data_IF_731268914879
#
_entry.id   IF_731268914879
#
_cell.length_a   1.000
_cell.length_b   1.000
_cell.length_c   1.000
_cell.angle_alpha   90.00
_cell.angle_beta   90.00
_cell.angle_gamma   90.00
#
_symmetry.space_group_name_H-M   'P 1'
#
loop_
_entity.id
_entity.type
_entity.pdbx_description
1 polymer ?
#
# COMPACT_ATOMS: atom_id res chain seq x y z
N UNK A 1 10.32 23.69 0.27
CA UNK A 1 9.81 23.04 -0.63
C UNK A 1 9.69 21.86 -0.14
N UNK A 2 9.51 20.50 -0.46
CA UNK A 2 9.39 19.06 0.43
C UNK A 2 10.84 18.45 0.54
N UNK A 3 10.99 17.81 1.42
CA UNK A 3 12.45 16.97 1.74
C UNK A 3 12.86 16.48 0.73
N UNK A 4 11.76 15.40 0.55
CA UNK A 4 11.55 14.26 -0.49
C UNK A 4 10.55 14.32 -1.36
N UNK A 5 10.64 13.54 -2.70
CA UNK A 5 9.29 13.58 -3.78
C UNK A 5 9.66 12.36 -3.87
N UNK A 6 8.61 11.76 -3.86
CA UNK A 6 8.54 10.54 -4.86
C UNK A 6 7.57 9.87 -5.71
N UNK A 7 7.92 9.58 -6.77
CA UNK A 7 6.98 9.09 -7.92
C UNK A 7 5.95 8.47 -7.29
N UNK A 8 4.54 9.12 -7.97
CA UNK A 8 3.48 7.83 -7.66
C UNK A 8 2.80 7.55 -9.10
N UNK A 9 3.15 7.02 -9.97
CA UNK A 9 2.80 6.68 -11.24
C UNK A 9 1.15 5.60 -10.55
N UNK A 10 -0.08 5.65 -12.03
CA UNK A 10 -1.20 5.20 -11.46
C UNK A 10 -1.58 5.63 -9.67
N UNK A 11 -1.69 6.46 -9.00
CA UNK A 11 -2.27 7.01 -8.07
C UNK A 11 -3.51 7.55 -8.93
N UNK A 12 -4.43 6.87 -7.90
CA UNK A 12 -6.22 6.92 -8.79
C UNK A 12 -6.49 8.40 -8.25
N UNK A 13 -6.99 9.47 -8.94
CA UNK A 13 -7.29 10.94 -8.60
C UNK A 13 -8.90 10.76 -8.05
N UNK A 14 -9.48 9.99 -7.38
CA UNK A 14 -11.14 9.80 -6.85
C UNK A 14 -10.37 9.82 -4.97
N UNK A 15 -11.77 10.73 -4.57
CA UNK A 15 -11.94 11.62 -3.62
C UNK A 15 -11.66 10.59 -2.12
N UNK A 16 -12.36 9.07 -2.67
CA UNK A 16 -13.39 7.89 -2.01
C UNK A 16 -12.57 7.35 -1.24
N UNK A 17 -11.03 7.33 -1.77
CA UNK A 17 -9.54 6.03 -1.77
C UNK A 17 -8.95 6.51 -0.87
N UNK A 18 -8.61 5.65 -0.18
CA UNK A 18 -7.71 5.76 1.39
C UNK A 18 -6.45 4.94 0.64
N UNK A 19 -5.88 5.68 -0.14
CA UNK A 19 -4.65 4.86 -0.80
C UNK A 19 -3.02 5.07 -0.06
N UNK A 20 -2.79 5.66 0.86
CA UNK A 20 -2.08 5.59 1.98
C UNK A 20 -1.93 5.51 3.28
N UNK A 21 -0.82 4.85 3.73
CA UNK A 21 -0.96 4.50 5.28
C UNK A 21 0.95 4.64 6.03
N UNK A 22 1.13 5.26 6.65
CA UNK A 22 2.59 4.58 7.36
C UNK A 22 2.64 4.31 8.55
N UNK A 23 3.12 2.90 8.61
CA UNK A 23 3.32 2.11 9.97
C UNK A 23 4.08 2.88 11.01
N UNK A 24 3.74 2.00 12.13
CA UNK A 24 4.70 2.77 12.99
C UNK A 24 6.28 2.17 12.92
N UNK A 25 6.26 0.89 11.85
CA UNK A 25 8.25 1.00 11.51
C UNK A 25 8.59 1.55 10.46
N UNK A 26 7.89 2.96 10.30
CA UNK A 26 8.92 3.60 9.02
C UNK A 26 8.59 3.09 8.23
N UNK A 27 7.58 2.77 7.28
CA UNK A 27 7.11 2.00 6.64
C UNK A 27 6.09 2.13 5.62
N UNK A 28 6.22 3.70 4.46
CA UNK A 28 4.79 4.07 3.60
C UNK A 28 4.32 2.94 3.17
N UNK A 29 3.33 2.65 2.99
CA UNK A 29 2.53 1.61 2.34
C UNK A 29 1.44 2.69 1.12
N UNK A 30 1.75 2.58 -0.34
CA UNK A 30 1.53 3.39 -1.16
C UNK A 30 0.36 1.98 -2.34
N UNK A 31 -0.90 2.44 -2.24
CA UNK A 31 -1.70 1.83 -3.32
C UNK A 31 -1.56 2.69 -4.92
N UNK A 32 -1.35 1.86 -5.79
CA UNK A 32 -0.65 2.24 -7.34
C UNK A 32 -1.16 1.60 -8.27
N UNK A 33 -2.96 1.38 -8.51
CA UNK A 33 -4.03 1.09 -9.47
C UNK A 33 -4.18 -0.10 -8.45
N UNK A 34 -3.59 -1.14 -9.19
CA UNK A 34 -3.44 -2.62 -8.59
C UNK A 34 -2.23 -2.91 -7.70
N UNK A 35 -1.47 -2.48 -7.64
CA UNK A 35 -0.28 -3.09 -7.05
C UNK A 35 -0.10 -2.13 -5.72
N UNK A 36 0.12 -2.98 -4.41
CA UNK A 36 0.60 -2.31 -2.91
C UNK A 36 2.19 -2.15 -3.24
N UNK A 37 2.73 -0.80 -2.78
CA UNK A 37 4.25 -0.81 -3.06
C UNK A 37 4.64 -0.43 -1.81
N UNK A 38 5.60 -0.71 -0.92
CA UNK A 38 5.83 -0.34 0.13
C UNK A 38 7.69 0.28 0.36
N UNK A 39 7.56 1.47 0.73
CA UNK A 39 8.54 2.51 0.75
C UNK A 39 9.36 2.23 2.57
N UNK A 40 10.43 1.64 2.55
CA UNK A 40 10.90 1.91 3.96
C UNK A 40 11.59 3.49 3.93
N UNK A 41 11.35 4.20 4.81
CA UNK A 41 11.68 5.77 4.86
C UNK A 41 13.68 5.99 5.78
N UNK A 42 13.93 4.65 6.10
CA UNK A 42 14.86 4.63 6.53
C UNK A 42 15.74 4.09 6.15
N UNK A 43 15.81 3.13 5.19
CA UNK A 43 16.62 2.79 3.90
C UNK A 43 16.67 3.38 3.14
N UNK A 44 15.34 4.32 2.13
CA UNK A 44 15.16 4.84 1.29
C UNK A 44 14.50 3.80 0.18
N UNK A 45 14.38 2.90 0.65
CA UNK A 45 14.21 1.81 -0.54
C UNK A 45 12.32 1.34 -1.00
N UNK A 46 12.18 0.92 -2.34
CA UNK A 46 11.05 0.85 -2.29
C UNK A 46 10.58 -0.63 -2.72
N UNK A 47 9.59 -1.50 -2.59
CA UNK A 47 9.14 -2.65 -3.14
C UNK A 47 7.96 -3.36 -3.16
N UNK A 48 7.40 -3.36 -4.48
CA UNK A 48 6.29 -4.06 -4.26
C UNK A 48 6.23 -5.26 -3.67
N UNK A 49 4.40 -5.01 -2.48
CA UNK A 49 4.35 -6.57 -1.65
C UNK A 49 3.50 -7.33 -2.51
N UNK A 50 2.60 -6.78 -3.17
CA UNK A 50 1.29 -7.54 -3.92
C UNK A 50 1.02 -6.88 -5.40
N UNK A 51 0.70 -7.64 -6.11
CA UNK A 51 -0.72 -7.43 -7.17
C UNK A 51 -1.69 -7.80 -7.46
N UNK A 52 -2.89 -7.43 -7.72
CA UNK A 52 -4.38 -8.07 -7.81
C UNK A 52 -4.45 -8.30 -9.14
N UNK A 53 -5.04 -9.69 -9.95
CA UNK A 53 -5.75 -9.75 -11.34
C UNK A 53 -6.81 -8.00 -11.37
N UNK A 54 -6.76 -8.07 -12.77
CA UNK A 54 -7.70 -7.35 -13.06
C UNK A 54 -8.99 -7.07 -12.74
N UNK A 55 -10.02 -8.43 -12.74
CA UNK A 55 -11.14 -8.65 -12.05
C UNK A 55 -11.38 -8.37 -10.38
N UNK A 56 -9.82 -8.74 -9.77
CA UNK A 56 -10.10 -8.17 -8.29
C UNK A 56 -9.97 -6.70 -8.07
N UNK A 57 -8.92 -6.19 -8.98
CA UNK A 57 -8.61 -4.92 -8.41
C UNK A 57 -9.47 -3.18 -9.14
N UNK A 58 -9.06 -2.25 -9.07
CA UNK A 58 -7.76 -1.81 -8.11
C UNK A 58 -8.02 -2.25 -6.32
N UNK A 59 -6.54 -1.25 -6.46
CA UNK A 59 -6.94 -1.10 -4.90
C UNK A 59 -7.61 -0.18 -3.91
N UNK A 60 -8.54 0.13 -3.10
CA UNK A 60 -9.13 0.87 -3.14
C UNK A 60 -9.21 1.30 -1.14
N UNK A 61 -8.43 0.94 -0.74
CA UNK A 61 -7.58 1.07 0.43
C UNK A 61 -6.90 0.41 0.91
N UNK A 62 -6.01 1.36 1.76
CA UNK A 62 -4.81 0.32 2.88
C UNK A 62 -5.00 0.81 4.41
N UNK A 63 -4.56 -0.20 5.30
CA UNK A 63 -4.53 0.36 6.81
C UNK A 63 -3.04 -0.23 7.28
N UNK A 64 -2.37 -0.24 8.12
CA UNK A 64 -1.81 -0.48 8.68
C UNK A 64 -2.43 -0.72 10.43
N UNK A 65 -1.60 -2.07 10.83
CA UNK A 65 -1.93 -2.71 12.12
C UNK A 65 -0.94 -1.83 12.79
N UNK A 66 -1.37 -1.78 14.44
CA UNK A 66 -0.49 -1.03 15.17
C UNK A 66 0.82 -1.55 15.44
N UNK A 67 1.24 -2.89 15.04
CA UNK A 67 1.84 -3.23 14.87
C UNK A 67 3.17 -3.19 14.14
N UNK A 68 2.68 -2.54 12.62
CA UNK A 68 3.32 -2.14 11.60
C UNK A 68 3.85 -3.49 10.80
N UNK A 69 3.22 -4.37 10.77
CA UNK A 69 3.37 -6.07 10.13
C UNK A 69 2.34 -6.42 9.62
N UNK A 70 1.36 -6.23 9.77
CA UNK A 70 0.10 -6.43 8.69
C UNK A 70 -0.75 -5.07 8.29
N UNK A 71 -0.81 -5.35 7.35
CA UNK A 71 -1.47 -4.42 6.34
C UNK A 71 -2.76 -4.97 5.92
N UNK A 72 -4.18 -4.39 6.27
CA UNK A 72 -5.48 -4.64 5.50
C UNK A 72 -5.46 -4.12 4.25
N UNK A 73 -5.55 -4.48 3.23
CA UNK A 73 -5.73 -4.23 1.72
C UNK A 73 -7.56 -4.48 0.91
N UNK A 74 -8.14 -3.08 0.76
CA UNK A 74 -9.68 -3.65 0.30
C UNK A 74 -9.32 -3.44 -1.22
N UNK A 75 -9.80 -3.88 -1.47
CA UNK A 75 -10.31 -4.25 -3.10
C UNK A 75 -11.73 -3.58 -3.74
N UNK A 76 -11.06 -3.58 -4.95
CA UNK A 76 -12.85 -2.82 -5.80
C UNK A 76 -13.85 -4.28 -6.08
N UNK A 77 -13.59 -5.14 -5.67
CA UNK A 77 -14.40 -6.52 -5.39
C UNK A 77 -15.07 -6.69 -4.28
N UNK A 78 -14.59 -5.94 -3.84
CA UNK A 78 -15.42 -6.07 -2.61
C UNK A 78 -14.61 -7.26 -0.97
N UNK A 79 -13.51 -7.69 -1.88
CA UNK A 79 -12.70 -8.40 -0.87
C UNK A 79 -11.74 -7.65 0.06
N UNK A 80 -11.35 -8.29 1.04
CA UNK A 80 -10.35 -7.51 2.40
C UNK A 80 -9.36 -8.43 2.22
N UNK A 81 -8.05 -8.27 2.21
CA UNK A 81 -6.90 -8.97 2.51
C UNK A 81 -5.94 -8.78 3.24
N UNK A 82 -5.60 -9.29 4.03
CA UNK A 82 -4.41 -9.10 5.06
C UNK A 82 -3.24 -9.74 4.78
N UNK A 83 -2.29 -9.07 4.61
CA UNK A 83 -0.39 -9.35 4.35
C UNK A 83 0.55 -9.24 5.85
N UNK A 84 1.09 -10.08 6.13
CA UNK A 84 2.52 -9.89 7.05
C UNK A 84 3.05 -9.77 5.58
N UNK A 85 3.96 -8.16 6.11
CA UNK A 85 4.89 -7.92 5.57
C UNK A 85 6.49 -8.45 5.56
N UNK A 86 6.55 -8.88 6.71
CA UNK A 86 7.90 -9.43 7.16
C UNK A 86 8.35 -11.10 6.30
N UNK A 87 6.86 -11.54 6.44
CA UNK A 87 7.08 -12.87 5.57
C UNK A 87 6.68 -12.83 3.72
N UNK A 88 6.02 -11.69 3.77
CA UNK A 88 5.54 -11.49 2.47
C UNK A 88 4.28 -12.08 2.35
N UNK A 89 3.55 -12.66 3.45
CA UNK A 89 2.21 -13.38 3.17
C UNK A 89 0.89 -12.89 3.28
N UNK A 90 0.14 -13.66 1.94
CA UNK A 90 -0.97 -13.41 2.43
C UNK A 90 -1.62 -14.41 3.46
#
# INVERSE_FOLDING_TARGET
SAERTLDAPDLEDDYYLNLLDWSSRNVLAIALGRSLYLWDASEGTASELMSVDEDSGPITSVSWAPDGKHIAVGLKSSAVQLWDTVASKQ
#
